data_IF_285700649357
#
_entry.id   IF_285700649357
#
_cell.length_a   1.000
_cell.length_b   1.000
_cell.length_c   1.000
_cell.angle_alpha   90.00
_cell.angle_beta   90.00
_cell.angle_gamma   90.00
#
_symmetry.space_group_name_H-M   'P 1'
#
loop_
_entity.id
_entity.type
_entity.pdbx_description
1 polymer ?
#
# COMPACT_ATOMS: atom_id res chain seq x y z
N UNK A 1 -31.04 -33.91 31.73
CA UNK A 1 -31.48 -32.85 30.91
C UNK A 1 -30.59 -31.67 31.52
N UNK A 2 -29.41 -31.43 30.78
CA UNK A 2 -28.77 -30.10 31.03
C UNK A 2 -28.44 -29.89 29.50
N UNK A 3 -28.91 -28.64 29.14
CA UNK A 3 -28.92 -28.19 28.08
C UNK A 3 -27.40 -27.28 27.88
N UNK A 4 -26.81 -28.19 26.89
CA UNK A 4 -24.93 -26.79 26.89
C UNK A 4 -25.47 -25.56 25.78
N UNK A 5 -24.77 -24.83 26.52
CA UNK A 5 -25.23 -23.41 26.25
C UNK A 5 -24.14 -22.89 24.93
N UNK A 6 -24.84 -22.87 23.88
CA UNK A 6 -24.26 -22.51 22.63
C UNK A 6 -23.74 -21.52 22.66
N UNK A 7 -22.64 -20.92 22.77
CA UNK A 7 -21.54 -19.66 22.38
C UNK A 7 -22.05 -19.48 21.14
N UNK A 8 -22.39 -18.45 20.74
CA UNK A 8 -22.65 -17.75 20.08
C UNK A 8 -21.36 -16.93 18.87
N UNK A 9 -20.47 -17.42 18.33
CA UNK A 9 -19.28 -16.51 17.92
C UNK A 9 -19.61 -15.54 17.12
N UNK A 10 -19.70 -14.27 17.13
CA UNK A 10 -19.83 -13.43 16.98
C UNK A 10 -19.01 -12.88 15.57
N UNK A 11 -18.59 -13.06 14.02
CA UNK A 11 -18.65 -13.10 12.87
C UNK A 11 -17.68 -11.41 13.10
N UNK A 12 -16.56 -11.40 12.63
CA UNK A 12 -15.32 -10.50 12.36
C UNK A 12 -16.49 -9.42 11.70
N UNK A 13 -16.59 -8.35 12.49
CA UNK A 13 -16.97 -6.99 11.41
C UNK A 13 -16.85 -6.65 10.05
N UNK A 14 -15.68 -7.25 9.30
CA UNK A 14 -15.16 -6.53 8.00
C UNK A 14 -14.53 -7.58 7.51
N UNK A 15 -15.25 -8.25 6.14
CA UNK A 15 -14.62 -8.88 5.32
C UNK A 15 -13.46 -8.17 4.47
N UNK A 16 -12.36 -7.85 5.06
CA UNK A 16 -11.47 -7.30 3.90
C UNK A 16 -11.28 -8.37 2.81
N UNK A 17 -11.61 -8.06 1.55
CA UNK A 17 -10.80 -8.97 0.30
C UNK A 17 -9.71 -8.07 0.21
N UNK A 18 -8.68 -9.53 0.80
CA UNK A 18 -7.23 -9.01 0.67
C UNK A 18 -6.49 -9.11 -0.66
N UNK A 19 -7.30 -9.11 -1.60
CA UNK A 19 -6.85 -9.31 -2.98
C UNK A 19 -6.33 -7.49 -3.44
N UNK A 20 -6.91 -6.41 -2.57
CA UNK A 20 -6.40 -5.81 -3.56
C UNK A 20 -5.51 -4.35 -2.22
N UNK A 21 -4.56 -5.07 -1.53
CA UNK A 21 -3.65 -4.33 -0.61
C UNK A 21 -2.71 -3.42 -1.44
N UNK A 22 -2.44 -4.71 -2.29
CA UNK A 22 -0.53 -4.21 -3.12
C UNK A 22 -0.64 -4.05 -4.48
N UNK A 23 -1.58 -4.78 -4.99
CA UNK A 23 -1.78 -5.18 -6.77
C UNK A 23 -2.64 -3.96 -7.26
N UNK A 24 -2.77 -3.56 -8.95
CA UNK A 24 -3.66 -3.43 -9.52
C UNK A 24 -3.70 -4.59 -10.67
N UNK A 25 -5.37 -4.70 -10.29
CA UNK A 25 -5.58 -6.37 -11.14
C UNK A 25 -5.95 -6.47 -12.72
N UNK A 26 -4.98 -5.40 -13.20
CA UNK A 26 -5.67 -5.52 -14.92
C UNK A 26 -3.75 -5.97 -14.88
N UNK A 27 -3.77 -6.83 -16.20
CA UNK A 27 -2.96 -7.60 -17.09
C UNK A 27 -2.16 -5.96 -18.03
N UNK A 28 -1.46 -5.73 -18.15
CA UNK A 28 -0.74 -4.69 -19.00
C UNK A 28 0.66 -5.38 -19.45
N UNK A 29 0.32 -5.30 -20.94
CA UNK A 29 1.29 -5.72 -21.31
C UNK A 29 2.70 -5.11 -21.78
N UNK A 30 3.71 -5.77 -22.05
CA UNK A 30 5.22 -5.49 -22.17
C UNK A 30 5.83 -4.82 -20.75
N UNK A 31 5.92 -5.54 -19.78
CA UNK A 31 5.95 -5.34 -18.46
C UNK A 31 7.78 -4.89 -18.90
N UNK A 32 8.73 -5.22 -19.15
CA UNK A 32 10.12 -5.00 -19.38
C UNK A 32 9.91 -3.38 -20.34
N UNK A 33 9.85 -3.61 -21.11
CA UNK A 33 9.64 -1.97 -22.50
C UNK A 33 9.07 -1.18 -21.51
N UNK A 34 8.00 -1.21 -20.74
CA UNK A 34 7.02 -0.16 -19.83
C UNK A 34 7.83 0.61 -18.91
N UNK A 35 8.94 -0.72 -18.34
CA UNK A 35 9.87 -0.55 -17.07
C UNK A 35 11.35 0.50 -17.64
N UNK A 36 11.34 -0.33 -18.91
CA UNK A 36 12.89 0.49 -19.45
C UNK A 36 12.44 1.98 -19.81
N UNK A 37 11.44 2.10 -20.29
CA UNK A 37 10.84 3.32 -20.55
C UNK A 37 10.88 4.18 -19.65
N UNK A 38 10.49 3.56 -18.23
CA UNK A 38 9.95 4.68 -17.25
C UNK A 38 11.70 4.76 -16.63
N UNK A 39 12.48 3.54 -16.80
CA UNK A 39 13.84 4.19 -16.02
C UNK A 39 14.89 5.19 -17.06
N UNK A 40 14.41 5.08 -18.31
CA UNK A 40 15.10 6.13 -19.14
C UNK A 40 14.71 7.48 -18.53
N UNK A 41 13.14 7.37 -18.75
CA UNK A 41 12.72 8.93 -17.76
C UNK A 41 13.40 9.32 -16.30
N UNK A 42 13.38 8.53 -15.94
CA UNK A 42 13.84 8.94 -14.76
C UNK A 42 15.74 9.39 -14.40
N UNK A 43 16.55 8.12 -15.67
CA UNK A 43 17.70 8.95 -15.79
C UNK A 43 17.94 10.33 -16.15
N UNK A 44 17.22 10.69 -17.23
CA UNK A 44 16.58 11.53 -18.07
C UNK A 44 16.40 12.72 -17.20
N UNK A 45 15.34 12.73 -16.58
CA UNK A 45 14.90 14.01 -15.29
C UNK A 45 16.08 14.25 -14.44
N UNK A 46 16.90 13.32 -14.39
CA UNK A 46 18.20 13.45 -12.69
C UNK A 46 19.55 14.21 -13.82
N UNK A 47 19.63 13.87 -14.78
CA UNK A 47 20.49 14.54 -15.60
C UNK A 47 19.88 15.75 -16.16
N UNK A 48 18.59 16.03 -16.06
CA UNK A 48 17.95 17.31 -16.77
C UNK A 48 17.89 18.45 -15.33
N UNK A 49 18.32 18.33 -13.86
CA UNK A 49 18.38 19.30 -12.81
C UNK A 49 17.76 20.85 -12.81
N UNK A 50 16.39 20.65 -12.98
CA UNK A 50 15.89 22.03 -12.24
C UNK A 50 14.88 21.51 -11.20
N UNK A 51 15.02 22.37 -9.99
CA UNK A 51 14.26 22.19 -8.76
C UNK A 51 12.90 22.02 -8.93
N UNK A 52 12.50 20.80 -9.06
CA UNK A 52 10.62 21.27 -8.76
C UNK A 52 10.32 20.77 -7.33
N UNK A 53 10.61 21.51 -6.65
CA UNK A 53 9.65 22.05 -5.60
C UNK A 53 8.17 22.16 -5.37
N UNK A 54 7.67 21.12 -6.71
CA UNK A 54 6.27 20.96 -6.89
C UNK A 54 5.80 19.64 -6.16
N UNK A 55 4.88 19.54 -5.44
CA UNK A 55 3.64 19.03 -4.72
C UNK A 55 3.70 18.94 -2.85
N UNK A 56 4.93 19.44 -2.58
CA UNK A 56 4.68 19.85 -0.87
C UNK A 56 3.16 21.04 -0.85
N UNK A 57 3.01 22.05 -1.03
CA UNK A 57 2.14 23.18 -1.79
C UNK A 57 0.70 22.27 -2.08
N UNK A 58 0.13 21.61 -2.71
CA UNK A 58 -1.23 20.99 -2.76
C UNK A 58 -0.99 19.92 -1.10
N UNK A 59 -0.27 19.29 -0.24
CA UNK A 59 -0.73 18.87 0.71
C UNK A 59 -0.41 19.69 1.97
N UNK A 60 -0.61 20.97 1.81
CA UNK A 60 -0.17 22.62 3.22
C UNK A 60 -1.43 22.91 2.80
N UNK A 61 -2.27 23.46 1.57
CA UNK A 61 -3.01 24.35 1.15
C UNK A 61 -3.95 24.39 1.55
N UNK A 62 -4.92 23.35 2.53
CA UNK A 62 -6.37 23.02 2.76
C UNK A 62 -6.05 22.82 4.50
N UNK A 63 -5.29 22.84 5.57
CA UNK A 63 -5.66 22.96 6.88
C UNK A 63 -6.40 23.77 7.65
N UNK A 64 -7.12 24.58 7.03
CA UNK A 64 -7.45 26.03 7.50
C UNK A 64 -9.66 26.47 7.37
N UNK A 65 -9.91 24.99 7.06
CA UNK A 65 -11.20 25.02 7.16
C UNK A 65 -12.06 24.77 7.84
N UNK A 66 -11.58 24.88 9.15
CA UNK A 66 -12.55 24.54 10.73
C UNK A 66 -12.72 25.68 11.80
N UNK A 67 -13.39 26.98 11.28
CA UNK A 67 -14.08 28.21 11.61
C UNK A 67 -13.45 29.40 10.85
N UNK A 68 -14.81 29.67 10.35
CA UNK A 68 -14.61 31.31 9.55
C UNK A 68 -16.08 32.01 8.61
N UNK A 69 -17.10 31.83 8.97
CA UNK A 69 -18.36 32.57 8.56
C UNK A 69 -18.47 32.59 6.96
N UNK A 70 -19.53 33.03 6.28
CA UNK A 70 -19.85 32.82 5.00
C UNK A 70 -19.66 34.43 4.53
N UNK A 71 -19.16 33.89 3.52
CA UNK A 71 -19.46 34.81 2.33
C UNK A 71 -19.75 34.33 1.09
N UNK A 72 -21.42 34.23 0.46
CA UNK A 72 -21.78 33.85 -1.23
C UNK A 72 -21.01 34.58 -2.19
N UNK A 73 -20.62 34.00 -3.42
CA UNK A 73 -20.70 34.38 -4.75
C UNK A 73 -20.14 33.40 -5.53
N UNK A 74 -21.05 33.03 -6.37
CA UNK A 74 -21.71 31.81 -7.12
C UNK A 74 -20.19 31.72 -8.46
N UNK A 75 -19.37 30.58 -8.24
CA UNK A 75 -19.24 30.38 -9.79
C UNK A 75 -19.26 28.79 -9.13
N UNK A 76 -20.35 28.14 -10.16
CA UNK A 76 -20.66 26.24 -10.24
C UNK A 76 -19.70 26.00 -10.86
N UNK A 77 -18.48 25.24 -10.14
CA UNK A 77 -17.82 24.74 -10.89
C UNK A 77 -18.05 23.20 -9.57
N UNK A 78 -18.74 22.19 -9.77
CA UNK A 78 -19.05 21.06 -8.84
C UNK A 78 -16.96 20.52 -8.98
N UNK A 79 -16.42 21.20 -8.24
CA UNK A 79 -15.17 20.04 -8.10
C UNK A 79 -15.32 19.10 -6.60
N UNK A 80 -15.51 17.82 -7.37
CA UNK A 80 -15.86 16.73 -6.28
C UNK A 80 -14.55 16.58 -5.38
N UNK A 81 -14.64 16.60 -4.38
CA UNK A 81 -13.55 16.57 -3.50
C UNK A 81 -12.82 15.54 -3.40
N UNK A 82 -12.02 15.36 -4.21
CA UNK A 82 -11.22 13.77 -4.47
C UNK A 82 -10.63 13.64 -3.13
N UNK A 83 -11.30 12.98 -2.24
CA UNK A 83 -10.62 12.74 -0.68
C UNK A 83 -8.76 12.84 -0.72
N UNK A 84 -8.42 13.27 -0.30
CA UNK A 84 -6.71 14.43 -0.53
C UNK A 84 -5.93 12.96 -0.75
N UNK A 85 -6.27 12.00 0.29
CA UNK A 85 -4.76 10.93 -0.18
C UNK A 85 -5.37 9.84 -1.17
N UNK A 86 -6.31 9.73 -1.65
CA UNK A 86 -7.46 8.61 -2.46
C UNK A 86 -6.25 8.03 -3.43
N UNK A 87 -5.88 6.85 -3.96
CA UNK A 87 -4.95 6.63 -4.89
C UNK A 87 -3.57 6.95 -4.77
N UNK A 88 -2.82 7.45 -3.51
CA UNK A 88 -1.40 7.86 -2.96
C UNK A 88 -0.56 6.79 -3.05
N UNK A 89 -0.50 5.66 -2.84
CA UNK A 89 -0.25 4.43 -2.40
C UNK A 89 0.60 3.87 -3.43
N UNK A 90 1.77 3.75 -3.81
CA UNK A 90 2.71 3.28 -4.66
C UNK A 90 2.13 1.97 -5.08
N UNK A 91 1.36 1.05 -5.98
CA UNK A 91 0.89 0.22 -6.00
C UNK A 91 1.74 -1.04 -7.30
N UNK A 92 1.88 -1.93 -6.87
CA UNK A 92 3.10 -3.04 -7.55
C UNK A 92 2.11 -3.83 -8.63
N UNK A 93 2.81 -4.18 -9.51
CA UNK A 93 2.12 -4.88 -10.59
C UNK A 93 2.51 -6.23 -10.28
N UNK A 94 1.74 -7.16 -10.76
CA UNK A 94 2.33 -8.84 -11.15
C UNK A 94 3.92 -8.91 -10.90
N UNK A 95 4.61 -9.72 -11.22
CA UNK A 95 5.94 -10.05 -11.72
C UNK A 95 5.50 -10.65 -12.67
N UNK A 96 5.35 -10.39 -13.92
CA UNK A 96 5.15 -11.65 -14.82
C UNK A 96 6.41 -11.89 -15.12
N UNK A 97 7.52 -10.85 -15.76
CA UNK A 97 8.52 -10.79 -16.68
C UNK A 97 9.68 -10.58 -15.26
N UNK A 98 10.46 -11.69 -14.94
CA UNK A 98 11.64 -11.12 -13.94
C UNK A 98 12.77 -10.33 -14.94
N UNK A 99 13.16 -9.07 -13.90
CA UNK A 99 14.12 -8.73 -14.46
C UNK A 99 15.28 -9.15 -14.89
N UNK A 100 16.15 -8.77 -15.89
CA UNK A 100 17.24 -9.45 -15.80
C UNK A 100 18.44 -9.07 -15.09
N UNK A 101 18.21 -8.06 -14.30
CA UNK A 101 19.36 -7.45 -13.31
C UNK A 101 18.41 -7.31 -11.86
N UNK A 102 18.25 -8.15 -11.56
CA UNK A 102 16.87 -8.82 -9.82
C UNK A 102 18.16 -8.55 -9.11
N UNK A 103 19.23 -9.59 -9.05
CA UNK A 103 20.36 -9.19 -8.08
C UNK A 103 20.74 -7.79 -8.45
N UNK A 104 21.32 -7.00 -9.59
CA UNK A 104 22.00 -6.31 -9.20
C UNK A 104 21.11 -4.85 -8.58
N UNK A 105 20.06 -4.57 -9.76
CA UNK A 105 19.32 -3.24 -9.29
C UNK A 105 17.85 -3.31 -8.65
N UNK A 106 17.86 -4.59 -7.65
CA UNK A 106 16.19 -4.63 -7.00
C UNK A 106 16.88 -4.73 -5.50
N UNK A 107 15.48 -4.40 -4.68
CA UNK A 107 15.54 -4.80 -3.69
C UNK A 107 14.10 -5.54 -3.50
N UNK A 108 14.26 -6.38 -2.36
CA UNK A 108 12.69 -7.04 -1.95
C UNK A 108 12.49 -6.87 -0.25
N UNK A 109 11.05 -7.15 0.15
CA UNK A 109 10.26 -6.81 1.42
C UNK A 109 9.45 -7.99 1.50
N UNK A 110 9.41 -9.25 2.34
CA UNK A 110 8.35 -9.96 2.96
C UNK A 110 7.67 -9.04 3.55
N UNK A 111 6.19 -9.14 3.11
CA UNK A 111 5.04 -8.65 3.44
C UNK A 111 4.28 -9.21 4.36
N UNK A 112 4.04 -8.99 5.53
CA UNK A 112 3.12 -10.11 6.07
C UNK A 112 1.60 -10.02 6.32
N UNK A 113 0.59 -10.70 6.36
CA UNK A 113 -1.16 -10.49 6.25
C UNK A 113 -1.12 -9.50 7.33
N UNK A 114 -2.16 -8.33 6.56
CA UNK A 114 -2.63 -7.17 7.79
C UNK A 114 -3.07 -5.97 6.46
N UNK A 115 -3.47 -4.84 6.67
CA UNK A 115 -3.94 -4.26 6.24
C UNK A 115 -3.29 -2.99 5.47
N UNK A 116 -2.78 -2.39 4.37
CA UNK A 116 -2.02 -1.72 3.80
C UNK A 116 -2.83 -0.47 4.23
N UNK A 117 -2.09 0.69 4.76
CA UNK A 117 -2.42 2.15 4.98
C UNK A 117 -1.22 3.41 4.82
N UNK A 118 -1.87 4.48 4.64
CA UNK A 118 -1.18 5.58 4.87
C UNK A 118 -1.24 6.30 6.20
N UNK A 119 0.00 6.14 7.04
CA UNK A 119 -0.19 6.79 8.02
C UNK A 119 0.20 8.65 8.00
N UNK A 120 -0.86 9.10 8.67
CA UNK A 120 -0.54 10.82 8.75
C UNK A 120 -0.10 11.42 10.08
N UNK A 121 1.24 11.54 10.24
CA UNK A 121 1.31 12.73 11.46
C UNK A 121 1.45 14.34 11.57
N UNK A 122 0.34 14.80 11.81
CA UNK A 122 0.61 15.88 12.02
C UNK A 122 -0.48 16.83 13.26
N UNK A 123 0.20 18.12 13.40
CA UNK A 123 -0.47 18.72 14.77
C UNK A 123 -0.88 18.23 15.95
N UNK A 124 0.14 17.52 15.84
CA UNK A 124 -0.01 16.66 17.87
C UNK A 124 -1.05 14.42 17.61
N UNK A 125 -1.46 14.87 15.99
CA UNK A 125 -2.44 14.10 15.76
C UNK A 125 -1.83 12.71 14.48
N UNK A 126 -2.24 11.12 14.66
CA UNK A 126 -1.89 10.58 13.35
C UNK A 126 -2.59 10.07 13.25
N UNK A 127 -3.46 9.81 12.05
CA UNK A 127 -4.72 9.96 11.05
C UNK A 127 -4.32 9.02 10.24
N UNK A 128 -4.94 7.66 10.38
CA UNK A 128 -4.54 7.19 8.95
C UNK A 128 -5.96 6.66 8.29
N UNK A 129 -5.43 6.56 6.77
CA UNK A 129 -6.19 6.43 5.59
C UNK A 129 -6.28 5.18 5.12
N UNK A 130 -6.98 4.65 4.41
CA UNK A 130 -7.40 3.08 3.57
C UNK A 130 -6.42 3.56 1.91
N UNK A 131 -6.75 2.93 1.08
CA UNK A 131 -6.37 3.23 -0.04
C UNK A 131 -7.30 3.83 -0.95
N UNK A 132 -8.75 4.32 -0.29
CA UNK A 132 -9.46 5.10 -1.01
C UNK A 132 -9.30 6.39 -0.37
N UNK A 133 -8.95 6.79 0.62
CA UNK A 133 -8.31 7.98 0.98
C UNK A 133 -9.32 8.03 2.29
N UNK A 134 -10.14 6.91 2.87
CA UNK A 134 -11.04 7.06 3.86
C UNK A 134 -10.14 7.34 5.28
N UNK A 135 -10.33 8.03 6.18
CA UNK A 135 -10.10 7.91 7.44
C UNK A 135 -10.21 6.55 7.97
N UNK A 136 -9.35 6.05 8.95
CA UNK A 136 -10.12 4.80 9.61
C UNK A 136 -9.92 4.90 10.94
N UNK A 137 -8.70 5.61 11.21
CA UNK A 137 -8.47 5.57 12.87
C UNK A 137 -7.73 7.21 12.98
N UNK A 138 -8.11 7.34 14.04
CA UNK A 138 -6.76 8.54 14.64
C UNK A 138 -6.56 8.78 16.16
N UNK A 139 -5.31 8.42 16.16
CA UNK A 139 -4.52 8.31 17.77
C UNK A 139 -3.40 9.14 17.61
N UNK A 140 -2.13 9.55 19.05
CA UNK A 140 -1.42 10.10 19.16
C UNK A 140 -0.22 9.00 18.86
N UNK A 141 0.89 9.31 18.56
CA UNK A 141 1.78 8.74 18.11
C UNK A 141 3.21 9.36 18.67
N UNK A 142 4.15 8.86 18.60
CA UNK A 142 5.33 9.42 18.93
C UNK A 142 6.16 10.09 17.48
N UNK A 143 5.64 9.62 16.16
CA UNK A 143 6.12 10.15 15.32
C UNK A 143 6.46 11.73 15.11
N UNK A 144 7.19 11.62 14.51
CA UNK A 144 7.44 13.31 14.33
C UNK A 144 5.71 14.26 13.55
N UNK A 145 5.58 15.28 14.29
CA UNK A 145 3.78 15.55 14.29
C UNK A 145 2.86 14.59 15.05
N UNK A 146 2.86 13.55 15.31
CA UNK A 146 2.01 13.11 15.96
C UNK A 146 1.68 13.29 17.62
N UNK A 147 3.14 13.56 17.96
CA UNK A 147 2.47 13.96 19.61
C UNK A 147 1.87 14.88 19.86
N UNK A 148 1.80 15.23 21.66
CA UNK A 148 1.13 16.41 21.59
C UNK A 148 2.00 17.59 22.02
N UNK A 149 3.40 17.29 21.48
CA UNK A 149 4.13 18.51 22.07
C UNK A 149 4.95 18.38 21.26
N UNK A 150 4.49 18.78 19.64
CA UNK A 150 4.89 18.64 18.11
C UNK A 150 4.77 20.25 18.06
N UNK A 151 5.67 20.24 16.84
CA UNK A 151 5.74 21.73 16.55
C UNK A 151 4.88 21.58 15.44
N UNK A 152 3.82 23.22 15.16
CA UNK A 152 2.91 22.84 14.40
C UNK A 152 3.57 22.70 13.12
N UNK A 153 4.19 22.52 13.19
CA UNK A 153 4.74 22.26 11.19
C UNK A 153 5.44 21.46 10.76
N UNK A 154 5.73 20.21 12.09
CA UNK A 154 6.61 19.08 11.66
C UNK A 154 5.14 18.27 11.36
N UNK A 155 5.62 17.38 9.86
CA UNK A 155 4.43 16.32 8.79
C UNK A 155 4.98 15.20 8.49
N UNK A 156 4.90 13.89 9.04
CA UNK A 156 5.19 12.78 8.56
C UNK A 156 4.24 11.76 7.68
N UNK A 157 4.80 11.42 6.61
CA UNK A 157 3.48 10.61 5.82
C UNK A 157 4.53 9.18 5.59
N UNK A 158 3.99 8.02 6.07
CA UNK A 158 4.32 6.79 5.50
C UNK A 158 3.09 5.84 4.93
N UNK A 159 3.91 4.75 4.39
CA UNK A 159 3.31 4.02 3.69
C UNK A 159 3.23 2.34 4.95
N UNK A 160 2.55 2.16 5.28
CA UNK A 160 2.23 1.16 6.46
C UNK A 160 1.15 -0.02 6.14
N UNK A 161 2.36 -0.95 6.82
CA UNK A 161 0.69 -2.58 7.07
C UNK A 161 0.66 -2.70 8.30
N UNK A 162 -0.71 -2.53 8.42
CA UNK A 162 -1.39 -2.66 9.83
C UNK A 162 -1.80 -4.23 10.16
N UNK A 163 -0.89 -4.78 11.13
CA UNK A 163 -1.62 -6.14 12.09
C UNK A 163 -2.49 -5.81 13.20
N UNK A 164 -3.45 -6.17 13.26
CA UNK A 164 -4.53 -6.49 14.26
C UNK A 164 -4.37 -7.53 15.67
N UNK A 165 -3.23 -8.28 15.36
CA UNK A 165 -2.80 -9.02 16.42
C UNK A 165 -2.01 -8.76 17.07
N UNK A 166 -1.00 -7.58 16.78
CA UNK A 166 0.27 -6.85 17.34
C UNK A 166 -0.01 -5.61 17.40
N UNK A 167 -1.05 -5.14 16.81
CA UNK A 167 -1.48 -3.71 17.46
C UNK A 167 0.15 -2.91 16.95
N UNK A 168 0.31 -3.63 15.38
CA UNK A 168 1.56 -2.55 15.02
C UNK A 168 1.47 -2.44 13.84
N UNK A 169 1.63 -1.05 13.07
CA UNK A 169 2.11 -0.53 12.03
C UNK A 169 3.74 -0.85 11.28
N UNK A 170 3.35 -2.25 10.62
CA UNK A 170 5.00 -2.46 9.78
C UNK A 170 5.09 -1.14 8.70
N UNK A 171 6.37 -0.71 8.64
CA UNK A 171 6.68 0.93 7.62
C UNK A 171 7.45 -0.05 6.70
N UNK A 172 6.23 0.19 5.83
CA UNK A 172 6.95 -0.64 4.26
C UNK A 172 8.00 1.12 3.85
N UNK A 173 7.11 1.65 3.40
CA UNK A 173 8.18 3.12 3.33
C UNK A 173 7.66 4.82 3.93
N UNK A 174 8.59 5.25 3.18
CA UNK A 174 8.87 6.59 3.45
C UNK A 174 8.67 7.98 2.77
N UNK A 175 7.28 8.60 2.43
CA UNK A 175 7.01 9.67 1.57
C UNK A 175 7.61 10.99 2.00
N UNK A 176 7.49 11.18 3.26
CA UNK A 176 7.65 12.25 3.70
C UNK A 176 7.80 12.30 5.81
N UNK A 177 9.40 12.73 6.28
CA UNK A 177 9.83 12.68 7.50
C UNK A 177 10.06 13.85 8.17
N UNK A 178 9.50 14.52 9.01
CA UNK A 178 9.55 15.76 9.46
C UNK A 178 9.67 17.11 8.52
N UNK A 179 8.48 16.87 7.47
CA UNK A 179 8.50 17.98 6.90
C UNK A 179 9.77 17.40 5.49
N UNK A 180 10.03 16.95 5.55
CA UNK A 180 11.07 16.48 4.23
C UNK A 180 10.66 15.66 3.29
N UNK A 181 10.17 16.23 2.19
CA UNK A 181 9.65 15.20 1.05
C UNK A 181 10.62 14.20 0.46
N UNK A 182 10.08 12.62 0.83
CA UNK A 182 11.70 11.56 0.25
C UNK A 182 10.74 11.12 -1.26
N UNK A 183 9.47 12.20 -1.72
CA UNK A 183 8.91 11.50 -3.02
C UNK A 183 9.91 10.84 -4.34
N UNK A 184 10.47 12.19 -4.33
CA UNK A 184 11.43 11.92 -5.53
C UNK A 184 13.30 11.45 -5.36
N UNK A 185 13.36 11.21 -3.86
CA UNK A 185 14.67 10.15 -3.78
C UNK A 185 14.43 8.43 -4.31
N UNK A 186 15.73 8.24 -4.52
CA UNK A 186 15.35 6.96 -4.51
C UNK A 186 15.05 5.78 -3.70
N UNK A 187 14.53 4.68 -4.12
CA UNK A 187 14.05 3.53 -3.38
C UNK A 187 14.60 2.95 -1.70
N UNK A 188 16.15 2.96 -2.38
CA UNK A 188 17.34 2.55 -1.56
C UNK A 188 17.59 3.41 -0.42
N UNK A 189 17.77 5.06 -1.00
CA UNK A 189 17.86 6.27 0.10
C UNK A 189 16.37 5.79 0.76
N UNK A 190 15.21 5.74 0.18
CA UNK A 190 14.36 5.64 1.33
C UNK A 190 14.22 5.21 2.56
N UNK A 191 14.57 3.62 1.97
CA UNK A 191 14.78 1.95 2.94
C UNK A 191 15.89 2.58 4.16
N UNK A 192 16.91 2.88 3.55
CA UNK A 192 18.00 3.36 4.57
C UNK A 192 17.44 4.57 5.12
N UNK A 193 17.00 5.54 4.76
CA UNK A 193 16.91 6.62 5.50
C UNK A 193 15.54 5.74 6.95
N UNK A 194 14.73 5.68 6.42
CA UNK A 194 13.58 5.38 6.87
C UNK A 194 14.24 3.71 8.34
N UNK A 195 15.22 3.16 8.02
CA UNK A 195 15.57 2.04 8.78
C UNK A 195 16.41 3.03 9.90
N UNK A 196 17.27 3.65 9.32
CA UNK A 196 18.37 4.65 10.58
C UNK A 196 17.54 5.52 11.33
N UNK A 197 16.31 5.87 10.87
CA UNK A 197 15.37 6.90 11.68
C UNK A 197 14.98 6.14 12.63
N UNK A 198 14.05 4.84 12.62
CA UNK A 198 13.41 4.52 13.00
C UNK A 198 14.55 3.92 14.11
N UNK A 199 15.88 3.21 14.06
CA UNK A 199 16.23 2.77 14.78
C UNK A 199 17.02 4.34 15.78
N UNK A 200 17.16 5.08 15.42
CA UNK A 200 17.56 6.18 16.13
C UNK A 200 16.82 6.49 17.19
N UNK A 201 15.19 6.26 17.26
CA UNK A 201 14.64 6.83 18.23
C UNK A 201 13.56 5.22 18.55
N UNK A 202 13.91 4.80 19.71
CA UNK A 202 13.50 3.54 20.56
C UNK A 202 12.25 4.09 21.23
N UNK A 203 12.06 5.34 21.21
CA UNK A 203 10.56 5.66 21.96
C UNK A 203 9.45 5.63 21.22
N UNK A 204 9.60 5.52 19.62
CA UNK A 204 8.57 5.40 18.43
C UNK A 204 7.59 4.18 19.00
N UNK A 205 8.42 2.78 19.44
CA UNK A 205 7.92 1.90 20.54
C UNK A 205 7.82 1.64 21.81
N UNK A 206 7.58 2.78 22.57
CA UNK A 206 7.48 2.49 24.37
C UNK A 206 6.00 1.98 24.57
N UNK A 207 6.07 1.13 25.73
CA UNK A 207 4.87 0.49 26.23
C UNK A 207 3.98 1.20 26.28
N UNK A 208 3.79 2.54 26.36
CA UNK A 208 2.50 3.53 26.57
C UNK A 208 2.17 3.93 25.10
N UNK A 209 2.92 3.89 24.13
CA UNK A 209 1.79 3.84 23.03
C UNK A 209 0.96 2.81 22.25
N UNK A 210 -0.13 3.47 21.96
CA UNK A 210 -1.65 2.60 21.41
C UNK A 210 -0.87 1.54 20.51
N UNK A 211 0.13 2.36 19.56
CA UNK A 211 0.43 1.71 18.30
C UNK A 211 1.89 1.60 18.38
N UNK A 212 2.66 0.57 17.93
CA UNK A 212 3.95 0.61 17.22
C UNK A 212 4.24 0.60 15.87
N UNK A 213 5.65 1.12 15.77
CA UNK A 213 5.95 1.08 14.40
C UNK A 213 7.46 0.66 14.13
N UNK A 214 7.16 -0.40 13.31
CA UNK A 214 8.22 -1.30 13.39
C UNK A 214 8.55 -1.44 11.76
N UNK A 215 9.98 -1.20 11.77
CA UNK A 215 10.55 -1.22 10.11
C UNK A 215 10.10 -2.50 9.47
N UNK A 216 9.60 -2.32 8.24
CA UNK A 216 9.51 -3.74 7.29
C UNK A 216 10.82 -4.15 6.86
N UNK A 217 12.13 -5.07 6.93
CA UNK A 217 13.40 -5.41 6.93
C UNK A 217 13.08 -5.33 5.26
N UNK A 218 13.94 -4.57 4.71
CA UNK A 218 14.23 -5.09 3.26
C UNK A 218 15.83 -5.73 3.17
N UNK A 219 15.84 -6.77 1.46
CA UNK A 219 17.03 -6.93 1.81
C UNK A 219 17.73 -7.06 0.15
N UNK A 220 18.62 -7.10 -0.82
CA UNK A 220 18.96 -7.01 -1.70
C UNK A 220 18.21 -8.33 -2.89
N UNK A 221 17.71 -8.58 -3.98
CA UNK A 221 17.21 -9.44 -4.12
C UNK A 221 18.23 -10.15 -5.15
N UNK A 222 19.17 -10.80 -4.29
CA UNK A 222 20.13 -11.81 -4.28
C UNK A 222 19.16 -13.19 -4.36
N UNK A 223 19.33 -14.13 -5.33
CA UNK A 223 18.44 -15.11 -5.11
C UNK A 223 18.91 -16.56 -4.18
N UNK A 224 20.20 -15.87 -3.68
CA UNK A 224 20.66 -17.08 -2.68
C UNK A 224 19.88 -16.37 -1.10
N UNK A 225 20.05 -15.07 -1.10
CA UNK A 225 19.07 -14.28 -0.12
C UNK A 225 17.89 -14.07 -0.03
N UNK A 226 17.02 -14.23 -1.26
CA UNK A 226 15.18 -14.79 -1.65
C UNK A 226 15.03 -15.96 -0.63
N UNK A 227 15.92 -17.15 -1.37
CA UNK A 227 16.31 -18.14 -0.89
C UNK A 227 16.53 -18.92 0.91
N UNK A 228 17.07 -18.03 0.96
CA UNK A 228 17.74 -18.23 2.72
C UNK A 228 16.00 -17.37 3.63
N UNK A 229 15.93 -16.57 3.06
CA UNK A 229 14.42 -16.01 3.49
C UNK A 229 13.52 -16.66 3.94
N UNK A 230 12.82 -16.55 2.45
CA UNK A 230 11.33 -17.48 1.86
C UNK A 230 12.06 -19.21 2.61
N UNK A 231 12.95 -19.39 2.88
CA UNK A 231 13.45 -21.21 3.13
C UNK A 231 13.08 -21.02 4.38
N UNK A 232 12.66 -20.17 5.17
CA UNK A 232 12.15 -20.75 6.61
C UNK A 232 11.12 -19.66 6.84
N UNK A 233 10.72 -20.17 7.87
CA UNK A 233 8.77 -19.48 8.21
C UNK A 233 9.30 -18.00 8.86
N UNK A 234 8.44 -16.94 8.57
CA UNK A 234 9.10 -15.34 8.20
C UNK A 234 8.52 -14.84 10.00
N UNK A 235 9.20 -14.02 10.45
CA UNK A 235 9.22 -13.76 11.75
C UNK A 235 9.93 -11.98 11.66
N UNK A 236 8.95 -11.37 12.81
CA UNK A 236 9.94 -9.84 13.03
C UNK A 236 10.07 -9.98 14.49
N UNK A 237 11.44 -9.78 15.44
CA UNK A 237 11.41 -9.78 16.33
C UNK A 237 10.59 -11.13 16.81
N UNK A 238 11.27 -11.97 16.54
CA UNK A 238 10.72 -13.39 17.13
C UNK A 238 9.38 -13.83 16.98
N UNK A 239 8.72 -12.68 16.77
CA UNK A 239 6.90 -13.07 16.59
C UNK A 239 7.03 -13.75 15.03
N UNK A 240 6.65 -14.92 14.74
CA UNK A 240 5.69 -15.75 13.53
C UNK A 240 5.10 -14.51 12.95
N UNK A 241 4.98 -14.81 11.47
CA UNK A 241 3.80 -13.96 11.09
C UNK A 241 3.18 -14.76 9.79
N UNK A 242 2.42 -15.18 9.31
CA UNK A 242 1.47 -15.27 8.25
C UNK A 242 2.07 -13.83 6.99
N UNK A 243 2.72 -14.83 5.76
CA UNK A 243 3.17 -13.99 4.99
C UNK A 243 2.39 -13.53 3.79
N UNK A 244 1.65 -12.40 3.22
CA UNK A 244 0.91 -11.72 2.44
C UNK A 244 1.44 -12.37 0.58
N UNK A 245 3.01 -11.67 0.65
CA UNK A 245 3.52 -11.85 -0.46
C UNK A 245 4.59 -11.22 -0.63
N UNK A 246 5.68 -10.86 -1.50
CA UNK A 246 6.55 -10.53 -1.68
C UNK A 246 7.06 -9.29 -2.69
N UNK A 247 7.36 -8.25 -2.39
CA UNK A 247 7.00 -7.33 -3.10
C UNK A 247 8.78 -6.78 -3.05
N UNK A 248 9.09 -6.74 -4.52
CA UNK A 248 10.24 -6.53 -5.48
C UNK A 248 10.11 -4.57 -6.08
N UNK A 249 11.54 -4.23 -5.33
CA UNK A 249 11.82 -2.31 -5.96
C UNK A 249 12.80 -2.12 -6.60
N UNK A 250 12.48 -1.79 -7.79
CA UNK A 250 13.72 -0.86 -8.17
C UNK A 250 14.17 -0.48 -7.54
N UNK A 251 15.62 -0.46 -7.22
CA UNK A 251 16.65 0.56 -6.27
C UNK A 251 16.25 2.07 -6.41
N UNK A 252 16.87 2.54 -7.63
CA UNK A 252 16.73 3.75 -8.41
C UNK A 252 15.20 4.71 -8.30
N UNK A 253 14.00 3.86 -8.08
CA UNK A 253 12.83 4.59 -8.36
C UNK A 253 12.20 5.25 -7.40
N UNK A 254 11.89 6.86 -7.81
CA UNK A 254 11.24 7.90 -6.83
C UNK A 254 9.86 6.84 -6.45
N UNK A 255 9.15 8.02 -5.37
CA UNK A 255 7.71 6.90 -5.32
C UNK A 255 6.79 7.50 -5.97
N UNK A 256 6.32 7.03 -6.90
CA UNK A 256 5.43 7.06 -7.73
C UNK A 256 4.08 6.33 -7.12
N UNK A 257 2.96 7.49 -7.15
CA UNK A 257 1.16 7.15 -6.48
C UNK A 257 0.81 6.43 -7.98
N UNK A 258 -0.21 5.20 -7.25
CA UNK A 258 -0.43 4.52 -8.36
C UNK A 258 0.62 2.90 -9.04
N UNK A 259 -0.24 2.67 -10.16
CA UNK A 259 0.03 1.36 -10.44
C UNK A 259 1.52 1.27 -11.48
N UNK A 260 2.51 0.89 -11.01
CA UNK A 260 4.04 1.15 -11.68
C UNK A 260 4.54 -0.65 -11.89
N UNK A 261 5.43 -0.68 -13.03
CA UNK A 261 6.18 -1.70 -13.27
C UNK A 261 7.24 -1.74 -12.77
N UNK A 262 7.85 -1.36 -12.20
CA UNK A 262 9.11 -0.83 -11.09
C UNK A 262 9.01 -1.20 -9.77
N UNK A 263 7.85 -1.55 -9.35
CA UNK A 263 7.50 -2.25 -8.12
C UNK A 263 6.58 -3.95 -8.43
N UNK A 264 6.99 -4.43 -8.12
CA UNK A 264 6.76 -6.12 -8.64
C UNK A 264 6.17 -6.93 -7.29
N UNK A 265 5.21 -8.06 -7.51
CA UNK A 265 4.62 -8.67 -6.66
C UNK A 265 4.42 -9.73 -6.78
N UNK A 266 4.86 -11.02 -5.66
CA UNK A 266 4.65 -12.38 -5.80
C UNK A 266 4.04 -13.05 -4.81
N UNK A 267 3.22 -13.90 -4.97
CA UNK A 267 2.91 -14.51 -3.89
C UNK A 267 3.97 -15.69 -3.41
N UNK A 268 4.68 -16.25 -1.96
CA UNK A 268 5.35 -17.08 -1.79
C UNK A 268 5.35 -18.11 -2.78
N UNK A 269 4.56 -18.93 -2.70
CA UNK A 269 3.97 -20.09 -3.55
C UNK A 269 4.40 -20.19 -5.32
N UNK A 270 4.40 -18.96 -5.56
CA UNK A 270 4.75 -18.07 -7.64
C UNK A 270 6.15 -18.29 -7.26
N UNK A 271 7.26 -18.08 -6.15
CA UNK A 271 8.55 -18.03 -6.51
C UNK A 271 9.26 -19.16 -7.18
N UNK A 272 8.92 -20.29 -6.64
CA UNK A 272 9.90 -21.55 -7.21
C UNK A 272 9.15 -21.92 -8.50
N UNK A 273 8.21 -21.38 -9.13
CA UNK A 273 7.97 -21.17 -10.48
C UNK A 273 8.94 -20.09 -11.27
N UNK A 274 8.60 -18.81 -10.84
CA UNK A 274 8.79 -17.54 -11.49
C UNK A 274 10.49 -17.20 -11.05
N UNK A 275 11.51 -17.88 -10.15
CA UNK A 275 12.52 -17.32 -9.76
C UNK A 275 13.22 -18.87 -9.44
N UNK A 276 12.23 -19.88 -9.83
CA UNK A 276 13.31 -21.50 -9.84
C UNK A 276 13.89 -21.55 -8.14
N UNK A 277 13.56 -20.87 -7.25
CA UNK A 277 13.92 -20.99 -5.90
C UNK A 277 12.90 -21.95 -5.22
N UNK A 278 13.48 -22.40 -3.95
CA UNK A 278 12.90 -23.42 -3.54
C UNK A 278 12.03 -22.27 -2.41
N UNK A 279 10.91 -22.75 -1.37
CA UNK A 279 9.92 -21.99 -0.27
C UNK A 279 10.01 -22.65 0.57
N UNK A 280 9.87 -22.69 2.11
CA UNK A 280 9.10 -23.51 3.35
C UNK A 280 7.90 -23.60 2.95
N UNK A 281 8.01 -24.77 3.43
CA UNK A 281 6.34 -25.91 3.01
C UNK A 281 5.22 -24.82 3.25
N UNK A 282 5.01 -24.14 4.30
CA UNK A 282 4.16 -23.19 4.98
C UNK A 282 3.55 -22.49 4.05
N UNK A 283 4.58 -21.73 2.87
CA UNK A 283 4.22 -21.06 1.84
C UNK A 283 3.52 -21.87 0.75
N UNK A 284 3.79 -22.95 0.82
CA UNK A 284 3.03 -23.51 -0.86
C UNK A 284 1.54 -24.27 0.19
N UNK A 285 1.39 -24.31 1.11
CA UNK A 285 0.16 -24.79 2.06
C UNK A 285 -1.12 -23.70 1.21
N UNK A 286 -0.52 -22.87 1.59
CA UNK A 286 -1.82 -21.76 0.81
C UNK A 286 -1.94 -21.19 -1.06
N UNK A 287 -1.54 -22.44 -1.48
CA UNK A 287 -1.19 -22.20 -2.68
C UNK A 287 -2.71 -22.93 -3.44
N UNK A 288 -3.46 -21.94 -4.19
CA UNK A 288 -5.15 -22.48 -4.46
C UNK A 288 -4.66 -23.79 -5.20
N UNK A 289 -5.55 -25.08 -4.91
CA UNK A 289 -5.48 -26.19 -6.00
C UNK A 289 -5.96 -25.95 -7.47
N UNK A 290 -6.21 -24.89 -7.93
CA UNK A 290 -6.50 -24.44 -9.51
C UNK A 290 -5.44 -23.76 -9.64
N UNK A 291 -4.29 -23.66 -9.16
CA UNK A 291 -3.58 -22.45 -9.46
C UNK A 291 -2.34 -23.46 -10.15
N UNK A 292 -2.47 -23.41 -11.30
CA UNK A 292 -1.16 -23.90 -12.55
C UNK A 292 0.09 -23.19 -12.83
N UNK A 293 -0.34 -21.75 -13.30
CA UNK A 293 0.63 -20.86 -13.76
C UNK A 293 0.47 -19.17 -13.32
N UNK A 294 1.33 -18.41 -12.80
CA UNK A 294 0.90 -16.84 -12.55
C UNK A 294 -0.21 -16.33 -13.72
N UNK A 295 0.50 -16.91 -15.16
CA UNK A 295 -0.28 -16.61 -16.46
C UNK A 295 -2.08 -16.91 -16.34
N UNK A 296 -2.49 -18.40 -16.17
CA UNK A 296 -3.75 -18.88 -16.14
C UNK A 296 -4.42 -17.94 -14.76
N UNK A 297 -3.75 -17.95 -13.49
CA UNK A 297 -3.99 -17.24 -12.55
C UNK A 297 -4.25 -15.70 -12.77
N UNK A 298 -3.66 -14.55 -13.65
CA UNK A 298 -4.26 -13.68 -13.82
C UNK A 298 -5.07 -13.67 -14.78
N UNK A 299 -4.96 -14.78 -15.93
CA UNK A 299 -6.47 -14.25 -16.65
C UNK A 299 -7.76 -14.54 -16.27
N UNK A 300 -7.30 -15.69 -14.63
CA UNK A 300 -8.63 -16.02 -13.94
C UNK A 300 -9.21 -14.98 -13.35
N UNK A 301 -8.54 -14.41 -12.76
CA UNK A 301 -8.57 -13.04 -12.34
C UNK A 301 -9.19 -11.99 -13.17
N UNK A 302 -8.72 -11.62 -14.12
CA UNK A 302 -8.98 -10.61 -14.90
C UNK A 302 -10.55 -10.50 -15.53
N UNK A 303 -10.28 -12.11 -16.04
CA UNK A 303 -12.25 -12.29 -16.52
C UNK A 303 -13.49 -12.14 -15.18
N UNK A 304 -12.64 -12.69 -14.04
CA UNK A 304 -13.37 -12.52 -13.16
C UNK A 304 -13.87 -11.26 -12.52
N UNK A 305 -13.04 -10.14 -12.60
CA UNK A 305 -13.14 -8.55 -12.75
C UNK A 305 -14.12 -8.10 -13.74
N UNK A 306 -13.77 -8.50 -15.11
CA UNK A 306 -14.84 -8.41 -16.39
C UNK A 306 -16.25 -8.70 -15.70
N UNK A 307 -16.60 -9.94 -15.26
CA UNK A 307 -17.78 -10.43 -15.00
C UNK A 307 -18.91 -9.76 -14.07
N UNK A 308 -17.90 -8.85 -12.45
CA UNK A 308 -18.36 -8.41 -11.67
C UNK A 308 -18.76 -7.20 -12.51
N UNK A 309 -17.89 -6.44 -13.06
CA UNK A 309 -18.42 -4.99 -13.72
C UNK A 309 -19.21 -4.69 -14.43
N UNK A 310 -19.66 -5.96 -15.03
CA UNK A 310 -20.74 -6.34 -16.03
C UNK A 310 -21.81 -6.53 -15.37
N UNK A 311 -21.86 -7.03 -14.44
CA UNK A 311 -22.59 -7.47 -13.74
C UNK A 311 -23.66 -6.12 -12.68
N UNK A 312 -22.23 -4.99 -12.15
CA UNK A 312 -22.59 -4.43 -11.41
C UNK A 312 -23.13 -3.24 -12.46
N UNK A 313 -22.54 -2.76 -13.86
CA UNK A 313 -23.05 -2.16 -14.77
C UNK A 313 -24.56 -2.57 -15.18
N UNK A 314 -24.74 -4.12 -15.54
CA UNK A 314 -26.25 -4.39 -15.76
C UNK A 314 -27.21 -3.71 -14.37
N UNK A 315 -26.74 -4.10 -13.21
CA UNK A 315 -27.37 -3.27 -12.03
C UNK A 315 -27.49 -1.99 -11.99
N UNK A 316 -26.80 -0.84 -12.42
CA UNK A 316 -27.08 0.37 -12.24
C UNK A 316 -27.68 0.68 -13.20
N UNK A 317 -27.50 0.04 -14.52
CA UNK A 317 -28.61 0.27 -15.68
C UNK A 317 -30.26 0.00 -15.41
N UNK A 318 -30.19 -0.94 -14.34
CA UNK A 318 -31.60 -1.41 -14.60
C UNK A 318 -32.58 -0.66 -13.40
N UNK A 319 -31.44 -0.21 -12.69
CA UNK A 319 -31.74 1.10 -11.42
C UNK A 319 -32.28 2.23 -11.94
N UNK A 320 -31.47 2.74 -12.98
CA UNK A 320 -31.58 3.95 -14.23
C UNK A 320 -33.20 3.60 -14.73
N UNK A 321 -33.11 2.84 -14.98
CA UNK A 321 -34.14 2.39 -16.09
C UNK A 321 -35.66 1.98 -14.99
N UNK A 322 -35.73 1.85 -14.04
CA UNK A 322 -36.85 2.06 -13.19
C UNK A 322 -36.48 3.04 -12.38
N UNK A 323 -35.91 4.30 -12.37
CA UNK A 323 -35.69 5.30 -11.82
C UNK A 323 -36.41 6.44 -13.22
N UNK A 324 -36.37 5.89 -14.39
CA UNK A 324 -36.88 6.68 -15.71
C UNK A 324 -38.53 6.31 -15.80
N UNK A 325 -39.10 4.80 -15.36
CA UNK A 325 -40.06 4.79 -15.68
C UNK A 325 -40.74 5.20 -14.21
N UNK A 326 -40.24 5.59 -13.41
CA UNK A 326 -41.09 5.89 -12.43
C UNK A 326 -41.34 7.87 -12.35
N UNK A 327 -40.55 8.25 -13.03
CA UNK A 327 -40.74 9.66 -12.86
C UNK A 327 -41.66 10.17 -14.54
N UNK A 328 -42.06 8.78 -15.57
CA UNK A 328 -42.64 8.97 -16.64
C UNK A 328 -44.22 8.95 -16.04
N UNK A 329 -44.88 8.01 -14.80
CA UNK A 329 -45.62 7.58 -13.92
C UNK A 329 -46.51 8.97 -13.56
N UNK A 330 -45.55 9.97 -13.34
CA UNK A 330 -45.59 11.10 -12.36
C UNK A 330 -46.03 12.29 -13.36
N UNK A 331 -46.04 12.24 -14.50
CA UNK A 331 -46.50 13.55 -15.86
C UNK A 331 -48.00 13.15 -16.31
#
# INVERSE_FOLDING_TARGET
MDKENVGTTSKPEYPSQHYDLYKYNGLVANQCTRRDKILIELKKRRNDQVDELRGIDEIFEDDDDENGEELMEVVEHCRKRYKRYHSRLMLSEWMCEVPVDLEENWLFKICPVGVRNIVVANKGLTKVYNRRGEKKSVFQSNLPGGGKFSKAITFTLLDCIYRAQEKTYYVLDVLVWNSHSLLNCSTEFRFFFLRNKLLEDPTLNSESNKFNFVYLTDHQALLPTIEEELGREYSINEIEMAVDGVLFYHKDCPYLSGQTPIVTWLKPYMIPEKLQLPVHESYLANKPKNYTTLQEYLNYIQTKYKKKRSTEMIVDNMEAEIIEESNEMDD
#
